data_IF_048927418859
#
_entry.id   IF_048927418859
#
_cell.length_a   1.000
_cell.length_b   1.000
_cell.length_c   1.000
_cell.angle_alpha   90.00
_cell.angle_beta   90.00
_cell.angle_gamma   90.00
#
_symmetry.space_group_name_H-M   'P 1'
#
loop_
_entity.id
_entity.type
_entity.pdbx_description
1 polymer ?
#
# COMPACT_ATOMS: atom_id res chain seq x y z
N UNK A 1 19.64 55.98 -28.50
CA UNK A 1 20.55 54.95 -29.00
C UNK A 1 19.76 53.94 -29.18
N UNK A 2 19.13 53.24 -30.93
CA UNK A 2 18.77 51.97 -30.96
C UNK A 2 19.42 51.81 -32.31
N UNK A 3 19.40 50.29 -32.52
CA UNK A 3 20.23 49.74 -33.50
C UNK A 3 19.59 47.67 -32.60
N UNK A 4 20.10 47.08 -34.21
CA UNK A 4 20.13 45.75 -34.34
C UNK A 4 21.37 45.16 -34.07
N UNK A 5 21.66 44.24 -33.26
CA UNK A 5 23.31 43.51 -33.11
C UNK A 5 22.86 41.97 -32.64
N UNK A 6 23.38 41.63 -32.90
CA UNK A 6 24.07 40.31 -31.82
C UNK A 6 23.00 39.44 -31.34
N UNK A 7 22.95 40.51 -30.02
CA UNK A 7 21.72 39.85 -29.30
C UNK A 7 20.02 40.76 -29.31
N UNK A 8 19.84 41.05 -30.82
CA UNK A 8 18.22 41.15 -31.32
C UNK A 8 18.67 43.00 -31.24
N UNK A 9 17.35 43.77 -30.93
CA UNK A 9 17.19 45.03 -30.50
C UNK A 9 17.92 45.15 -29.63
N UNK A 10 18.48 46.36 -29.45
CA UNK A 10 19.13 47.33 -28.49
C UNK A 10 18.43 48.36 -28.07
N UNK A 11 17.80 48.70 -26.84
CA UNK A 11 17.28 50.22 -26.59
C UNK A 11 17.75 50.40 -25.13
N UNK A 12 17.97 51.86 -25.02
CA UNK A 12 18.47 51.84 -23.55
C UNK A 12 17.16 53.41 -23.21
N UNK A 13 17.25 52.96 -22.04
CA UNK A 13 15.91 53.74 -21.21
C UNK A 13 16.83 55.31 -20.85
N UNK A 14 16.24 56.07 -20.07
CA UNK A 14 17.02 57.66 -19.42
C UNK A 14 18.20 57.11 -18.61
N UNK A 15 17.92 56.08 -18.00
CA UNK A 15 19.06 55.20 -16.39
C UNK A 15 20.00 54.66 -17.45
N UNK A 16 19.97 54.70 -18.91
CA UNK A 16 21.46 53.64 -19.42
C UNK A 16 20.88 52.12 -19.36
N UNK A 17 19.81 51.62 -18.59
CA UNK A 17 19.55 50.33 -18.77
C UNK A 17 19.09 50.00 -19.88
N UNK A 18 19.31 48.39 -20.59
CA UNK A 18 18.59 48.05 -21.65
C UNK A 18 17.24 47.38 -21.17
N UNK A 19 16.40 47.67 -22.73
CA UNK A 19 15.10 47.18 -22.57
C UNK A 19 14.26 46.59 -23.73
N UNK A 20 13.17 46.36 -24.33
CA UNK A 20 12.57 45.95 -25.25
C UNK A 20 13.52 44.80 -25.93
N UNK A 21 14.09 43.98 -24.96
CA UNK A 21 14.97 42.93 -25.46
C UNK A 21 14.09 41.68 -25.10
N UNK A 22 14.62 40.69 -25.85
CA UNK A 22 13.84 39.10 -25.74
C UNK A 22 14.62 37.78 -25.19
N UNK A 23 14.60 37.57 -24.23
CA UNK A 23 15.61 36.00 -23.97
C UNK A 23 14.91 34.68 -24.60
N UNK A 24 15.41 33.88 -24.87
CA UNK A 24 15.36 33.03 -25.60
C UNK A 24 15.43 31.62 -24.22
N UNK A 25 13.85 30.92 -23.95
CA UNK A 25 13.91 29.97 -22.99
C UNK A 25 14.65 28.58 -24.08
N UNK A 26 15.57 28.00 -23.31
CA UNK A 26 16.72 26.73 -24.11
C UNK A 26 15.72 25.43 -23.44
N UNK A 27 15.91 24.83 -23.58
CA UNK A 27 15.69 23.03 -23.26
C UNK A 27 16.36 21.92 -23.73
N UNK A 28 17.35 21.45 -22.78
CA UNK A 28 18.38 20.90 -23.51
C UNK A 28 17.63 19.11 -23.19
N UNK A 29 17.87 18.58 -24.31
CA UNK A 29 17.28 16.76 -24.81
C UNK A 29 18.45 16.66 -24.89
N UNK A 30 18.05 15.05 -24.80
CA UNK A 30 19.02 13.67 -25.20
C UNK A 30 19.42 14.22 -27.12
N UNK A 31 18.68 14.66 -27.71
CA UNK A 31 19.12 15.35 -29.26
C UNK A 31 19.66 16.31 -29.57
N UNK A 32 19.55 17.18 -28.13
CA UNK A 32 20.64 18.74 -28.35
C UNK A 32 19.71 19.89 -27.70
N UNK A 33 19.68 21.14 -27.69
CA UNK A 33 19.52 22.01 -27.03
C UNK A 33 18.04 22.66 -28.17
N UNK A 34 16.94 22.68 -27.43
CA UNK A 34 15.63 23.23 -28.30
C UNK A 34 15.52 24.11 -27.70
N UNK A 35 14.91 25.58 -28.24
CA UNK A 35 14.26 26.80 -27.88
C UNK A 35 12.61 26.60 -28.17
N UNK A 36 12.32 26.36 -26.53
CA UNK A 36 10.72 25.93 -26.24
C UNK A 36 10.27 27.81 -25.55
N UNK A 37 10.80 28.83 -26.12
CA UNK A 37 9.84 29.58 -25.69
C UNK A 37 10.89 30.93 -26.08
N UNK A 38 10.44 32.41 -25.53
CA UNK A 38 10.69 33.66 -25.16
C UNK A 38 10.42 34.15 -24.14
N UNK A 39 11.36 35.53 -24.16
CA UNK A 39 10.60 35.80 -22.66
C UNK A 39 11.04 37.29 -23.10
N UNK A 40 9.83 38.04 -23.01
CA UNK A 40 10.27 40.07 -22.91
C UNK A 40 9.01 40.55 -21.76
N UNK A 41 9.42 41.63 -21.76
CA UNK A 41 8.84 42.33 -20.79
C UNK A 41 7.36 42.53 -20.47
N UNK A 42 6.83 42.58 -21.77
CA UNK A 42 5.39 43.36 -22.09
C UNK A 42 4.86 41.98 -22.04
N UNK A 43 4.80 40.99 -22.63
CA UNK A 43 3.91 39.43 -22.09
C UNK A 43 4.91 38.43 -21.28
N UNK A 44 5.68 38.47 -20.79
CA UNK A 44 6.65 37.55 -20.13
C UNK A 44 6.91 36.47 -20.31
N UNK A 45 6.16 35.51 -20.51
CA UNK A 45 7.01 33.68 -21.14
C UNK A 45 5.73 33.52 -22.15
N UNK A 46 6.33 33.48 -23.06
CA UNK A 46 5.43 33.16 -24.68
C UNK A 46 6.51 32.13 -25.40
N UNK A 47 5.57 30.28 -24.58
CA UNK A 47 5.77 29.48 -25.11
C UNK A 47 5.81 29.58 -26.88
N UNK A 48 6.93 29.01 -27.86
CA UNK A 48 6.60 28.91 -28.91
C UNK A 48 5.77 27.56 -29.01
N UNK A 49 4.75 27.81 -29.66
CA UNK A 49 3.54 26.71 -29.95
C UNK A 49 4.79 25.97 -31.11
N UNK A 50 5.04 24.98 -30.19
CA UNK A 50 5.79 23.95 -30.74
C UNK A 50 4.63 23.30 -31.74
N UNK A 51 4.53 22.95 -32.61
CA UNK A 51 3.49 23.19 -34.18
C UNK A 51 2.68 21.33 -33.26
N UNK A 52 1.44 21.74 -33.17
CA UNK A 52 0.87 20.48 -32.49
C UNK A 52 0.16 19.84 -33.80
N UNK A 53 1.38 19.63 -34.72
CA UNK A 53 1.14 18.93 -35.71
C UNK A 53 1.87 17.53 -35.77
N UNK A 54 1.01 16.38 -35.18
CA UNK A 54 1.04 15.25 -35.88
C UNK A 54 2.54 14.43 -34.91
N UNK A 55 2.82 14.49 -34.04
CA UNK A 55 3.76 13.64 -33.59
C UNK A 55 3.70 13.66 -31.97
N UNK A 56 3.30 12.40 -31.63
CA UNK A 56 4.04 11.84 -30.48
C UNK A 56 4.02 12.55 -29.51
N UNK A 57 2.71 12.92 -28.30
CA UNK A 57 2.62 12.85 -26.81
C UNK A 57 2.46 11.69 -26.59
N UNK A 58 1.68 11.12 -27.14
CA UNK A 58 1.68 9.10 -27.22
C UNK A 58 3.17 8.59 -27.15
N UNK A 59 3.62 8.89 -28.23
CA UNK A 59 4.88 8.34 -27.93
C UNK A 59 6.12 8.39 -26.62
N UNK A 60 5.56 9.81 -26.05
CA UNK A 60 6.50 10.41 -24.95
C UNK A 60 6.53 9.50 -23.74
N UNK A 61 4.90 9.13 -23.79
CA UNK A 61 4.41 8.18 -22.59
C UNK A 61 5.15 6.73 -22.59
N UNK A 62 5.33 6.00 -24.17
CA UNK A 62 5.76 4.70 -24.41
C UNK A 62 7.11 4.60 -24.47
N UNK A 63 8.18 5.86 -24.69
CA UNK A 63 9.58 5.70 -25.14
C UNK A 63 10.09 5.86 -23.46
N UNK A 64 9.29 5.95 -22.55
CA UNK A 64 9.73 5.95 -21.47
C UNK A 64 9.33 5.11 -20.31
N UNK A 65 10.99 4.46 -19.39
CA UNK A 65 10.15 3.46 -18.46
C UNK A 65 10.02 3.63 -17.55
N UNK A 66 8.87 4.17 -16.59
CA UNK A 66 8.79 4.33 -15.38
C UNK A 66 9.14 3.19 -14.22
N UNK A 67 9.78 3.99 -12.74
CA UNK A 67 9.80 2.97 -12.09
C UNK A 67 8.66 2.90 -11.26
N UNK A 68 8.26 2.13 -11.20
CA UNK A 68 7.48 1.48 -10.51
C UNK A 68 7.84 1.23 -8.45
N UNK A 69 7.40 1.67 -7.78
CA UNK A 69 8.39 1.47 -6.84
C UNK A 69 6.96 0.48 -5.15
N UNK A 70 7.50 -0.40 -4.85
CA UNK A 70 6.67 -1.55 -4.44
C UNK A 70 7.45 -1.94 -2.95
N UNK A 71 6.85 -2.97 -2.28
CA UNK A 71 7.55 -3.16 -0.91
C UNK A 71 7.23 -4.80 -1.36
N UNK A 72 8.00 -6.16 -0.87
CA UNK A 72 7.82 -7.11 -0.61
C UNK A 72 6.85 -7.34 0.60
N UNK A 73 5.63 -7.63 0.41
CA UNK A 73 4.82 -7.94 1.52
C UNK A 73 3.45 -9.48 0.54
N UNK A 74 3.40 -10.47 1.17
CA UNK A 74 2.63 -11.60 1.12
C UNK A 74 0.95 -10.83 0.89
N UNK A 75 0.44 -11.41 0.37
CA UNK A 75 0.43 -12.12 -1.19
C UNK A 75 0.56 -11.03 -2.08
N UNK A 76 0.50 -9.78 -1.84
CA UNK A 76 0.86 -8.73 -2.63
C UNK A 76 2.13 -8.37 -3.71
N UNK A 77 3.50 -8.67 -3.03
CA UNK A 77 4.29 -8.86 -4.12
C UNK A 77 5.00 -9.53 -3.27
N UNK A 78 5.46 -10.58 -4.24
CA UNK A 78 6.07 -12.01 -3.64
C UNK A 78 7.34 -12.12 -4.35
N UNK A 79 8.43 -12.79 -3.84
CA UNK A 79 9.54 -13.10 -4.65
C UNK A 79 9.27 -14.41 -5.21
N UNK A 80 9.37 -15.06 -6.63
CA UNK A 80 9.08 -16.42 -7.45
C UNK A 80 10.30 -17.35 -6.55
N UNK A 81 10.05 -18.43 -6.41
CA UNK A 81 10.43 -19.73 -5.80
C UNK A 81 11.98 -19.70 -6.70
N UNK A 82 11.93 -19.75 -8.32
CA UNK A 82 12.90 -19.62 -9.55
C UNK A 82 13.25 -18.18 -9.62
N UNK A 83 13.03 -17.19 -8.97
CA UNK A 83 13.15 -16.06 -9.22
C UNK A 83 15.02 -15.51 -9.50
N UNK A 84 15.77 -15.99 -9.49
CA UNK A 84 17.15 -16.73 -9.91
C UNK A 84 17.35 -16.86 -11.64
N UNK A 85 16.31 -17.73 -11.82
CA UNK A 85 16.19 -17.67 -13.32
C UNK A 85 15.33 -16.65 -14.11
N UNK A 86 15.03 -15.66 -13.38
CA UNK A 86 14.21 -14.51 -14.26
C UNK A 86 15.38 -13.13 -13.98
N UNK A 87 14.91 -11.79 -14.92
CA UNK A 87 15.69 -10.82 -15.17
C UNK A 87 14.37 -10.04 -14.74
N UNK A 88 14.70 -8.77 -14.12
CA UNK A 88 13.14 -7.51 -14.19
C UNK A 88 12.31 -7.82 -13.07
N UNK A 89 11.47 -7.52 -14.10
CA UNK A 89 9.72 -8.04 -13.35
C UNK A 89 9.31 -9.08 -13.10
N UNK A 90 9.91 -10.18 -14.10
CA UNK A 90 9.47 -11.36 -14.21
C UNK A 90 9.78 -11.99 -12.86
N UNK A 91 10.73 -11.82 -11.98
CA UNK A 91 11.21 -12.17 -11.02
C UNK A 91 10.37 -12.29 -9.36
N UNK A 92 9.42 -11.07 -9.94
CA UNK A 92 8.04 -10.99 -9.15
C UNK A 92 6.80 -11.58 -8.89
N UNK A 93 5.58 -12.15 -8.38
CA UNK A 93 4.21 -12.34 -8.70
C UNK A 93 3.59 -11.86 -7.18
N UNK A 94 2.33 -11.85 -7.68
CA UNK A 94 1.14 -11.71 -6.47
C UNK A 94 0.53 -10.32 -6.85
N UNK A 95 -0.40 -10.03 -6.11
CA UNK A 95 -1.38 -9.06 -6.49
C UNK A 95 -0.98 -8.04 -6.99
N UNK A 96 -0.23 -7.18 -6.58
CA UNK A 96 0.29 -5.75 -7.36
C UNK A 96 1.01 -5.63 -8.09
N UNK A 97 1.72 -6.61 -8.71
CA UNK A 97 2.49 -7.56 -9.75
C UNK A 97 1.77 -7.55 -11.02
N UNK A 98 0.50 -8.30 -10.74
CA UNK A 98 -0.51 -8.29 -11.94
C UNK A 98 -1.44 -6.86 -12.00
N UNK A 99 -1.74 -6.36 -10.90
CA UNK A 99 -2.24 -4.84 -11.27
C UNK A 99 -1.23 -3.74 -11.66
N UNK A 100 0.05 -3.87 -11.69
CA UNK A 100 1.21 -3.02 -12.15
C UNK A 100 0.90 -3.54 -13.74
N UNK A 101 0.99 -4.93 -13.98
CA UNK A 101 0.98 -4.85 -15.34
C UNK A 101 -0.31 -5.03 -16.37
N UNK A 102 -1.46 -5.09 -15.38
CA UNK A 102 -2.80 -4.40 -16.22
C UNK A 102 -2.95 -2.86 -15.85
N UNK A 103 -2.26 -2.32 -15.40
CA UNK A 103 -2.69 -0.92 -15.49
C UNK A 103 -1.84 -0.08 -16.52
N UNK A 104 -0.21 -1.06 -16.90
CA UNK A 104 0.91 -0.64 -17.51
C UNK A 104 -0.11 -1.20 -19.13
N UNK A 105 -0.41 -2.18 -19.48
CA UNK A 105 -0.80 -2.49 -20.67
C UNK A 105 -2.10 -1.88 -21.13
N UNK A 106 -3.11 -1.35 -20.09
CA UNK A 106 -4.23 -0.15 -20.04
C UNK A 106 -4.01 1.04 -20.94
N UNK A 107 -2.83 1.69 -20.37
CA UNK A 107 -2.33 2.92 -20.36
C UNK A 107 -1.41 2.95 -21.74
N UNK A 108 -0.65 1.90 -21.71
CA UNK A 108 0.50 1.62 -22.95
C UNK A 108 1.37 2.44 -22.53
N UNK A 109 2.88 1.54 -20.98
CA UNK A 109 3.67 2.28 -21.23
C UNK A 109 4.73 1.10 -20.42
N UNK A 110 5.98 1.37 -20.69
CA UNK A 110 6.65 0.20 -20.60
C UNK A 110 7.15 1.03 -18.81
N UNK A 111 7.12 -0.33 -17.98
CA UNK A 111 7.61 -0.04 -16.57
C UNK A 111 8.81 -0.92 -15.66
N UNK A 112 9.31 -0.67 -14.77
CA UNK A 112 10.13 -1.44 -14.09
C UNK A 112 9.60 -1.84 -12.73
N UNK A 113 9.53 -2.83 -12.19
CA UNK A 113 9.60 -2.48 -10.64
C UNK A 113 10.65 -2.65 -9.66
N UNK A 114 10.46 -1.92 -8.97
CA UNK A 114 11.96 -1.74 -8.03
C UNK A 114 11.46 -1.65 -6.24
N UNK A 115 11.77 -2.51 -5.76
CA UNK A 115 11.85 -2.37 -4.36
C UNK A 115 12.39 -1.39 -3.33
N UNK A 116 10.94 -0.82 -2.39
CA UNK A 116 11.67 0.33 -1.86
C UNK A 116 12.90 -0.05 -0.68
N UNK A 117 13.96 0.93 -1.02
CA UNK A 117 15.39 0.28 -0.29
C UNK A 117 15.24 0.32 1.28
N UNK A 118 14.23 1.01 1.87
CA UNK A 118 14.46 1.24 2.94
C UNK A 118 13.77 0.04 3.61
N UNK A 119 12.71 -0.84 3.15
CA UNK A 119 10.80 -1.40 3.11
C UNK A 119 10.75 -1.23 4.21
N UNK A 120 10.65 0.56 3.99
CA UNK A 120 8.92 1.24 4.45
C UNK A 120 8.35 1.38 3.87
N UNK A 121 7.24 2.12 4.07
CA UNK A 121 5.49 2.59 3.45
C UNK A 121 6.13 4.33 3.20
N UNK A 122 6.91 4.64 4.33
CA UNK A 122 7.04 6.16 4.55
C UNK A 122 5.86 6.68 5.75
N UNK A 123 6.88 7.36 6.26
CA UNK A 123 6.78 8.42 7.76
C UNK A 123 7.06 9.44 7.22
N UNK A 124 7.07 10.60 8.01
CA UNK A 124 7.67 11.48 7.89
C UNK A 124 8.27 11.61 9.22
N UNK A 125 9.81 12.01 9.26
CA UNK A 125 10.48 12.41 10.36
C UNK A 125 9.96 13.15 11.08
N UNK A 126 9.86 13.13 12.49
CA UNK A 126 9.50 14.36 13.01
C UNK A 126 10.28 15.43 13.42
N UNK A 127 11.53 15.63 13.29
CA UNK A 127 12.69 16.69 13.48
C UNK A 127 13.06 17.00 12.18
N UNK A 128 13.60 16.09 11.11
CA UNK A 128 13.51 16.73 9.89
C UNK A 128 12.75 17.10 9.07
N UNK A 129 11.24 16.41 9.15
CA UNK A 129 10.18 16.83 8.05
C UNK A 129 10.35 15.92 7.36
N UNK A 130 11.84 14.86 6.82
CA UNK A 130 11.62 14.19 5.65
C UNK A 130 10.85 13.02 5.87
N UNK A 131 10.85 12.79 4.80
CA UNK A 131 9.92 11.48 3.70
C UNK A 131 11.09 9.78 3.72
N UNK A 132 10.12 9.15 4.81
CA UNK A 132 11.37 7.59 4.03
C UNK A 132 10.09 6.79 3.05
N UNK A 133 10.56 5.84 2.94
CA UNK A 133 9.92 4.70 2.29
C UNK A 133 9.37 4.77 0.90
N UNK A 134 8.78 4.21 0.17
CA UNK A 134 7.75 4.28 -0.80
C UNK A 134 7.66 6.22 -0.98
N UNK A 135 6.96 6.48 0.06
CA UNK A 135 6.26 8.09 -0.04
C UNK A 135 7.68 8.93 -0.14
N UNK A 136 8.70 8.90 0.28
CA UNK A 136 9.60 9.72 -0.19
C UNK A 136 10.45 9.43 -1.32
N UNK A 137 10.51 8.10 -1.63
CA UNK A 137 10.99 7.62 -3.05
C UNK A 137 9.85 8.42 -4.16
N UNK A 138 8.55 8.88 -4.08
CA UNK A 138 7.58 9.79 -4.85
C UNK A 138 8.27 11.35 -4.79
N UNK A 139 7.95 11.31 -2.86
CA UNK A 139 8.66 12.87 -3.61
C UNK A 139 9.54 13.47 -3.62
N UNK A 140 10.47 12.79 -3.49
CA UNK A 140 11.71 13.32 -4.17
C UNK A 140 12.57 12.55 -5.42
N UNK A 141 11.04 12.37 -6.59
CA UNK A 141 11.38 11.41 -7.78
C UNK A 141 12.50 10.60 -8.10
N UNK A 142 12.36 9.71 -7.02
CA UNK A 142 13.03 8.42 -7.20
C UNK A 142 12.75 7.40 -7.68
N UNK A 143 11.13 7.82 -7.91
CA UNK A 143 10.00 6.38 -8.39
C UNK A 143 9.18 7.15 -8.97
N UNK A 144 8.30 6.47 -9.77
CA UNK A 144 7.22 7.62 -10.78
C UNK A 144 5.98 7.68 -9.95
N UNK A 145 5.67 6.13 -9.85
CA UNK A 145 4.44 5.62 -9.42
C UNK A 145 4.76 4.34 -8.11
N UNK A 146 3.97 4.57 -7.65
CA UNK A 146 3.93 3.47 -6.12
C UNK A 146 2.52 2.47 -6.24
N UNK A 147 2.33 0.97 -6.38
CA UNK A 147 1.79 -0.13 -6.66
C UNK A 147 2.01 -0.84 -5.74
N UNK A 148 1.55 -0.75 -4.55
CA UNK A 148 1.72 -1.01 -2.87
C UNK A 148 0.59 -1.22 -2.30
N UNK A 149 0.42 -2.17 -1.46
CA UNK A 149 -0.84 -2.06 -0.39
C UNK A 149 -0.20 -0.68 0.84
N UNK A 150 -0.28 0.46 0.08
CA UNK A 150 -0.85 1.86 0.93
C UNK A 150 -1.41 1.91 1.62
N UNK A 151 -1.36 2.44 2.60
CA UNK A 151 -3.14 2.79 3.28
C UNK A 151 -3.01 4.42 3.00
N UNK A 152 -3.81 5.11 2.27
CA UNK A 152 -4.30 6.63 2.22
C UNK A 152 -4.46 6.92 3.61
N UNK A 153 -4.00 7.98 3.94
CA UNK A 153 -3.83 8.85 5.28
C UNK A 153 -3.97 10.36 5.13
N UNK A 154 -4.61 11.47 5.66
CA UNK A 154 -4.56 12.72 5.37
C UNK A 154 -3.04 13.14 5.29
N UNK A 155 -2.07 13.17 6.07
CA UNK A 155 -0.76 13.50 5.77
C UNK A 155 0.13 12.66 4.67
N UNK A 156 -0.28 12.02 4.49
CA UNK A 156 0.41 11.48 2.42
C UNK A 156 -0.27 12.35 1.46
N UNK A 157 -1.16 12.56 1.72
CA UNK A 157 -1.89 13.23 0.55
C UNK A 157 -1.50 14.61 0.33
N UNK A 158 -0.82 15.35 1.56
CA UNK A 158 -0.35 16.51 1.52
C UNK A 158 0.85 16.45 0.60
N UNK A 159 1.67 15.01 0.53
CA UNK A 159 2.95 15.54 -0.31
C UNK A 159 2.86 14.59 -1.31
N UNK A 160 1.92 13.62 -2.04
CA UNK A 160 1.17 12.79 -2.72
C UNK A 160 0.40 12.54 -3.22
N UNK A 161 -0.02 12.78 -4.36
CA UNK A 161 -1.68 12.49 -5.04
C UNK A 161 -2.05 11.09 -4.81
N UNK A 162 -3.17 10.59 -4.72
CA UNK A 162 -3.72 9.57 -4.70
C UNK A 162 -4.83 9.01 -5.46
N UNK A 163 -5.22 7.65 -6.04
CA UNK A 163 -6.10 7.56 -7.57
C UNK A 163 -7.26 6.68 -6.26
N UNK A 164 -7.78 6.73 -7.17
CA UNK A 164 -9.44 6.28 -5.92
C UNK A 164 -8.93 4.72 -5.53
N UNK A 165 -9.29 4.56 -4.12
CA UNK A 165 -9.08 2.88 -3.11
C UNK A 165 -9.40 1.81 -4.49
N UNK A 166 -8.64 0.68 -4.48
CA UNK A 166 -9.11 -0.39 -5.44
C UNK A 166 -9.81 -1.65 -4.46
N UNK A 167 -9.20 -1.63 -3.30
CA UNK A 167 -9.42 -2.12 -2.23
C UNK A 167 -10.21 -1.34 -0.91
N UNK A 168 -11.31 -1.70 -0.40
CA UNK A 168 -11.29 -1.45 0.88
C UNK A 168 -10.71 -2.46 2.38
N UNK A 169 -10.26 -1.97 3.09
CA UNK A 169 -9.58 -2.72 3.84
C UNK A 169 -10.53 -1.92 5.66
N UNK A 170 -10.31 -2.85 6.81
CA UNK A 170 -10.66 -2.11 8.38
C UNK A 170 -9.85 -2.60 8.86
N UNK A 171 -9.38 -2.10 10.04
CA UNK A 171 -9.15 -2.98 11.40
C UNK A 171 -9.74 -4.17 11.76
N UNK A 172 -9.13 -5.34 11.95
CA UNK A 172 -9.63 -6.12 12.78
C UNK A 172 -8.40 -7.10 13.41
N UNK A 173 -9.63 -7.82 14.17
CA UNK A 173 -8.88 -8.43 15.42
C UNK A 173 -7.92 -10.00 15.22
N UNK A 174 -6.82 -10.39 14.55
CA UNK A 174 -6.77 -11.76 14.48
C UNK A 174 -6.37 -12.46 16.00
N UNK A 175 -7.49 -13.73 16.74
CA UNK A 175 -7.24 -14.77 18.00
C UNK A 175 -6.60 -15.71 17.23
N UNK A 176 -5.88 -16.02 18.11
CA UNK A 176 -5.59 -17.66 17.72
C UNK A 176 -6.99 -18.50 18.32
N UNK A 177 -7.16 -19.64 17.34
CA UNK A 177 -8.17 -20.27 16.78
C UNK A 177 -8.51 -20.87 18.85
N UNK A 178 -9.23 -20.87 19.51
CA UNK A 178 -9.45 -21.44 20.83
C UNK A 178 -9.83 -22.93 20.49
N UNK A 179 -8.24 -23.80 20.99
CA UNK A 179 -8.58 -25.30 21.18
C UNK A 179 -9.93 -25.30 21.72
N UNK A 180 -11.00 -26.35 21.37
CA UNK A 180 -12.30 -26.57 21.75
C UNK A 180 -11.28 -28.03 22.87
N UNK A 181 -11.56 -27.87 24.45
CA UNK A 181 -10.96 -28.92 25.40
C UNK A 181 -11.80 -30.41 24.29
N UNK A 182 -10.87 -31.40 24.02
CA UNK A 182 -11.29 -32.58 24.07
C UNK A 182 -12.40 -32.81 25.66
N UNK A 183 -13.52 -33.65 25.01
CA UNK A 183 -14.19 -33.82 26.20
C UNK A 183 -13.59 -35.08 27.09
N UNK A 184 -13.25 -34.97 28.48
CA UNK A 184 -12.88 -35.53 29.12
C UNK A 184 -13.41 -36.93 29.49
N UNK A 185 -12.32 -37.69 29.95
CA UNK A 185 -13.11 -39.31 30.18
C UNK A 185 -14.18 -39.67 31.17
N UNK A 186 -13.83 -38.62 31.66
CA UNK A 186 -15.50 -38.64 32.83
C UNK A 186 -16.60 -37.46 31.79
N UNK A 187 -16.54 -36.93 30.69
CA UNK A 187 -17.49 -36.32 30.15
C UNK A 187 -18.76 -36.59 29.98
N UNK A 188 -19.12 -38.05 30.19
CA UNK A 188 -20.21 -38.88 30.45
C UNK A 188 -21.11 -38.27 31.19
N UNK A 189 -20.30 -37.79 32.64
CA UNK A 189 -21.43 -36.66 33.81
C UNK A 189 -21.51 -35.71 33.86
N UNK A 190 -20.68 -34.92 32.63
CA UNK A 190 -21.24 -33.13 32.35
C UNK A 190 -22.81 -33.60 32.11
N UNK A 191 -23.28 -33.76 31.41
CA UNK A 191 -24.95 -33.25 31.36
C UNK A 191 -25.85 -32.99 32.65
N UNK A 192 -25.10 -33.94 33.86
CA UNK A 192 -25.94 -34.00 34.96
C UNK A 192 -24.99 -32.68 36.22
N UNK A 193 -25.06 -31.79 36.70
CA UNK A 193 -24.38 -30.83 37.91
C UNK A 193 -24.08 -32.02 38.74
N UNK A 194 -23.17 -31.65 39.41
CA UNK A 194 -22.41 -32.03 40.63
C UNK A 194 -23.06 -32.38 41.86
N UNK A 195 -24.38 -31.00 41.71
CA UNK A 195 -25.42 -31.46 42.97
C UNK A 195 -25.96 -32.40 42.66
N UNK A 196 -26.42 -32.64 41.53
CA UNK A 196 -27.50 -33.64 41.45
C UNK A 196 -26.75 -34.96 41.72
N UNK A 197 -25.32 -35.41 41.15
CA UNK A 197 -24.70 -36.52 41.58
C UNK A 197 -24.37 -36.79 43.06
N UNK A 198 -24.49 -35.48 44.22
CA UNK A 198 -24.59 -35.60 45.19
C UNK A 198 -26.04 -36.08 45.89
N UNK A 199 -26.98 -35.61 45.12
CA UNK A 199 -27.81 -36.27 45.88
C UNK A 199 -28.25 -37.35 45.56
N UNK A 200 -28.60 -38.06 44.56
CA UNK A 200 -28.06 -39.62 44.01
C UNK A 200 -26.87 -40.47 45.30
N UNK A 201 -25.71 -39.80 45.73
CA UNK A 201 -25.32 -40.72 46.43
C UNK A 201 -25.63 -40.46 48.05
N UNK A 202 -26.40 -39.60 48.17
CA UNK A 202 -27.34 -39.46 49.46
C UNK A 202 -28.58 -40.09 49.65
N UNK A 203 -29.28 -39.84 48.26
CA UNK A 203 -30.68 -40.99 48.75
C UNK A 203 -30.47 -42.77 48.23
N UNK A 204 -29.12 -42.62 47.46
CA UNK A 204 -28.90 -44.34 47.52
C UNK A 204 -28.38 -44.83 48.97
N UNK A 205 -27.82 -44.00 49.59
CA UNK A 205 -27.50 -44.39 51.04
C UNK A 205 -28.68 -44.26 52.06
N UNK A 206 -29.91 -43.30 52.07
CA UNK A 206 -30.57 -43.15 52.65
C UNK A 206 -31.51 -44.14 52.41
N UNK A 207 -31.78 -44.70 51.04
CA UNK A 207 -32.96 -45.37 51.05
C UNK A 207 -32.21 -47.01 51.20
N UNK A 208 -31.13 -47.14 51.45
CA UNK A 208 -30.32 -48.26 52.12
C UNK A 208 -30.63 -48.34 53.49
N UNK A 209 -29.83 -47.48 53.82
CA UNK A 209 -30.62 -47.24 55.91
C UNK A 209 -32.14 -47.56 55.87
N UNK A 210 -32.95 -46.92 55.31
CA UNK A 210 -34.45 -47.26 55.40
C UNK A 210 -34.74 -48.91 55.28
N UNK A 211 -34.43 -49.22 54.07
CA UNK A 211 -34.59 -50.59 54.05
C UNK A 211 -33.92 -51.55 54.67
N UNK A 212 -32.50 -51.01 55.19
CA UNK A 212 -32.01 -51.96 56.68
C UNK A 212 -32.77 -51.73 57.37
N UNK A 213 -33.38 -50.91 58.33
CA UNK A 213 -34.43 -50.64 59.37
C UNK A 213 -35.68 -51.71 58.96
N UNK A 214 -36.24 -51.22 57.84
CA UNK A 214 -37.36 -51.90 57.49
C UNK A 214 -37.29 -53.53 57.83
N UNK A 215 -36.37 -54.16 56.90
CA UNK A 215 -35.98 -55.58 56.80
C UNK A 215 -35.78 -56.26 58.68
N UNK A 216 -34.88 -55.38 59.09
CA UNK A 216 -34.78 -55.70 60.93
C UNK A 216 -35.41 -55.74 62.11
N UNK A 217 -37.18 -54.66 61.42
CA UNK A 217 -38.40 -54.36 62.13
C UNK A 217 -39.37 -55.02 61.79
N UNK A 218 -39.43 -55.66 60.19
CA UNK A 218 -40.48 -56.22 60.15
C UNK A 218 -40.21 -57.56 60.31
N UNK A 219 -41.15 -58.21 60.76
CA UNK A 219 -40.56 -59.60 61.73
C UNK A 219 -40.97 -60.83 60.84
N UNK A 220 -41.78 -60.54 60.05
CA UNK A 220 -41.99 -61.32 58.53
C UNK A 220 -40.89 -61.43 57.77
N UNK A 221 -40.05 -60.97 57.39
CA UNK A 221 -39.12 -61.34 56.30
C UNK A 221 -38.00 -62.12 56.52
N UNK A 222 -37.81 -62.25 57.96
CA UNK A 222 -36.72 -63.22 58.94
C UNK A 222 -37.30 -64.75 58.52
N UNK A 223 -38.28 -65.32 58.26
CA UNK A 223 -38.30 -66.10 57.86
C UNK A 223 -38.29 -66.49 56.44
N UNK A 224 -37.32 -67.60 55.92
CA UNK A 224 -37.16 -68.45 55.16
C UNK A 224 -36.18 -67.67 53.89
#
# INVERSE_FOLDING_TARGET
VRFEGLSGNVQFNEKGRRTNYTLHVIEMKHDGIRKIGYWNEDEKLVPVAIDTQTGNESTSLQNRTYIVTTILEDPYVMLKKNANQFEGNERYEGYCVELAAEIAKHVGYHYRLEIVRDGKYGARDPDTKTWNGMVGELVYGRADVAVAPLTITLVREEVIDFSKPFMSLGISIMIKKPQKSKPGVFSFLDPLAYEIWMCIVFAYIGVSVVLFLVSRFSPYEWHT
#
